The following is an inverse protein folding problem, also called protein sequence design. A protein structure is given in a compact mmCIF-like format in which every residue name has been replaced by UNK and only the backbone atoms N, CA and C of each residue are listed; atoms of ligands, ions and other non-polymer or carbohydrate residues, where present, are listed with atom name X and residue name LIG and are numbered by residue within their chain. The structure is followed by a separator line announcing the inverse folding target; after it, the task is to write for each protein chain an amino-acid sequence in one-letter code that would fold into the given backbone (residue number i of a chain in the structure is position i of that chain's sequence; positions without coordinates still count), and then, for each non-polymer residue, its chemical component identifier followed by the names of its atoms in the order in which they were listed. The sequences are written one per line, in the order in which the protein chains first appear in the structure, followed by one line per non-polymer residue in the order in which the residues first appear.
data_IF_081378321888
#
_entry.id   IF_081378321888
#
_cell.length_a   1.000
_cell.length_b   1.000
_cell.length_c   1.000
_cell.angle_alpha   90.00
_cell.angle_beta   90.00
_cell.angle_gamma   90.00
#
_symmetry.space_group_name_H-M   'P 1'
#
loop_
_entity.id
_entity.type
_entity.pdbx_description
1 polymer ?
#
# COMPACT_ATOMS: atom_id res chain seq x y z
N UNK A 1 -71.83 -52.56 -0.58
CA UNK A 1 -71.33 -51.77 0.43
C UNK A 1 -69.91 -52.39 0.20
N UNK A 2 -69.19 -51.31 -0.52
CA UNK A 2 -67.90 -50.90 -0.48
C UNK A 2 -67.08 -50.15 0.70
N UNK A 3 -66.30 -51.09 1.46
CA UNK A 3 -65.45 -50.13 2.66
C UNK A 3 -64.41 -49.74 1.76
N UNK A 4 -64.10 -48.18 1.63
CA UNK A 4 -62.48 -47.49 1.09
C UNK A 4 -62.02 -47.60 2.73
N UNK A 5 -60.96 -48.14 2.26
CA UNK A 5 -59.31 -47.90 3.00
C UNK A 5 -58.79 -46.50 3.07
N UNK A 6 -58.69 -45.79 3.95
CA UNK A 6 -57.58 -44.37 3.87
C UNK A 6 -56.57 -44.82 3.89
N UNK A 7 -55.15 -44.58 3.02
CA UNK A 7 -53.98 -44.94 3.92
C UNK A 7 -53.54 -43.45 3.97
N UNK A 8 -52.87 -43.23 5.06
CA UNK A 8 -52.42 -42.26 5.62
C UNK A 8 -50.79 -42.31 5.90
N UNK A 9 -50.22 -41.38 4.54
CA UNK A 9 -49.08 -41.28 4.32
C UNK A 9 -48.06 -40.22 5.33
N UNK A 10 -47.33 -40.64 6.16
CA UNK A 10 -46.58 -40.15 7.26
C UNK A 10 -45.65 -39.74 6.37
N UNK A 11 -45.40 -38.92 5.73
CA UNK A 11 -44.06 -38.12 5.18
C UNK A 11 -43.48 -37.72 6.89
N UNK A 12 -41.64 -38.08 6.71
CA UNK A 12 -40.95 -38.19 7.35
C UNK A 12 -40.14 -36.74 6.89
N UNK A 13 -40.19 -36.02 7.45
CA UNK A 13 -39.03 -34.64 6.77
C UNK A 13 -37.69 -34.72 7.52
N UNK A 14 -36.81 -35.49 6.93
CA UNK A 14 -35.17 -35.17 7.60
C UNK A 14 -34.70 -33.80 7.48
N UNK A 15 -35.05 -33.30 8.44
CA UNK A 15 -34.17 -31.47 9.07
C UNK A 15 -32.48 -32.00 8.58
N UNK A 16 -31.83 -32.01 7.73
CA UNK A 16 -30.36 -31.99 7.87
C UNK A 16 -29.64 -30.57 8.98
N UNK A 17 -29.94 -30.75 10.28
CA UNK A 17 -29.00 -29.96 10.55
C UNK A 17 -27.46 -29.52 10.21
N UNK A 18 -27.31 -28.50 9.35
CA UNK A 18 -26.21 -28.25 9.19
C UNK A 18 -25.51 -27.65 10.56
N UNK A 19 -24.67 -28.66 10.90
CA UNK A 19 -24.03 -27.89 12.19
C UNK A 19 -23.19 -26.93 11.41
N UNK A 20 -23.33 -25.59 11.75
CA UNK A 20 -21.99 -24.97 11.37
C UNK A 20 -21.25 -24.75 12.89
N UNK A 21 -20.38 -25.37 12.22
CA UNK A 21 -18.94 -25.18 13.09
C UNK A 21 -18.74 -23.81 13.48
N UNK A 22 -19.07 -23.26 14.65
CA UNK A 22 -18.69 -21.86 14.97
C UNK A 22 -16.87 -22.21 15.10
N UNK A 23 -16.14 -21.59 13.63
CA UNK A 23 -14.47 -21.46 13.83
C UNK A 23 -14.44 -21.17 15.42
N UNK A 24 -13.77 -21.88 16.48
CA UNK A 24 -13.05 -21.03 17.57
C UNK A 24 -12.43 -19.97 17.51
N UNK A 25 -12.69 -18.45 17.72
CA UNK A 25 -12.48 -17.95 17.50
C UNK A 25 -10.27 -17.37 18.34
N UNK A 26 -9.74 -16.99 17.04
CA UNK A 26 -7.87 -17.31 17.43
C UNK A 26 -7.81 -16.81 18.08
N UNK A 27 -7.27 -16.83 19.58
CA UNK A 27 -6.71 -16.33 20.52
C UNK A 27 -5.49 -15.62 19.81
N UNK A 28 -5.58 -14.17 19.74
CA UNK A 28 -4.26 -13.46 19.91
C UNK A 28 -3.94 -12.40 21.46
N UNK A 29 -3.10 -12.30 21.67
CA UNK A 29 -2.60 -11.82 22.85
C UNK A 29 -2.05 -10.29 22.21
N UNK A 30 -2.45 -9.21 22.22
CA UNK A 30 -1.55 -7.84 21.98
C UNK A 30 -0.28 -7.30 23.25
N UNK A 31 0.04 -6.51 22.80
CA UNK A 31 0.92 -5.71 23.92
C UNK A 31 2.03 -4.81 22.53
N UNK A 32 2.07 -3.19 23.46
CA UNK A 32 3.21 -2.29 23.13
C UNK A 32 4.00 -2.32 23.10
N UNK A 33 5.15 -2.98 22.12
CA UNK A 33 6.72 -2.89 22.50
C UNK A 33 7.40 -1.89 22.27
N UNK A 34 7.12 -1.19 21.46
CA UNK A 34 8.00 0.19 21.81
C UNK A 34 6.59 1.48 21.54
N UNK A 35 7.54 2.73 22.22
CA UNK A 35 6.74 3.63 21.98
C UNK A 35 7.46 5.22 21.17
N UNK A 36 6.80 6.19 20.85
CA UNK A 36 7.52 7.24 21.17
C UNK A 36 8.13 7.41 19.67
N UNK A 37 7.96 6.54 18.38
CA UNK A 37 8.20 6.48 17.04
C UNK A 37 7.77 7.63 16.26
N UNK A 38 8.58 8.39 15.25
CA UNK A 38 8.69 9.57 14.48
C UNK A 38 8.04 9.31 13.50
N UNK A 39 6.42 9.18 13.33
CA UNK A 39 5.56 8.43 12.20
C UNK A 39 6.38 7.04 11.26
N UNK A 40 6.25 5.79 12.51
CA UNK A 40 6.88 4.30 11.47
C UNK A 40 6.26 4.34 10.30
N UNK A 41 6.58 4.41 8.92
CA UNK A 41 6.74 4.29 8.39
C UNK A 41 6.56 2.60 7.20
N UNK A 42 7.62 2.26 7.54
CA UNK A 42 7.81 1.04 7.10
C UNK A 42 8.22 0.26 8.31
N UNK A 43 7.79 -1.15 8.48
CA UNK A 43 8.65 -2.34 9.60
C UNK A 43 8.68 -3.34 8.74
N UNK A 44 9.94 -4.06 9.23
CA UNK A 44 10.76 -4.99 8.65
C UNK A 44 11.38 -5.94 9.99
N UNK A 45 11.07 -6.98 9.90
CA UNK A 45 11.57 -8.13 10.91
C UNK A 45 13.35 -8.55 10.23
N UNK A 46 14.53 -8.06 10.88
CA UNK A 46 15.38 -8.22 10.06
C UNK A 46 15.87 -9.49 10.07
N UNK A 47 16.74 -9.77 9.71
CA UNK A 47 17.52 -11.30 9.31
C UNK A 47 18.45 -11.49 10.82
N UNK A 48 18.42 -10.47 11.75
CA UNK A 48 19.07 -10.52 12.75
C UNK A 48 18.20 -10.17 14.21
N UNK A 49 17.03 -10.91 13.46
CA UNK A 49 15.96 -10.77 14.92
C UNK A 49 15.24 -9.69 15.47
N UNK A 50 15.69 -8.39 15.01
CA UNK A 50 15.34 -6.84 15.24
C UNK A 50 14.01 -6.49 14.75
N UNK A 51 13.33 -5.72 14.86
CA UNK A 51 12.30 -4.97 14.21
C UNK A 51 13.51 -3.66 13.41
N UNK A 52 13.47 -3.59 11.99
CA UNK A 52 13.58 -2.30 11.41
C UNK A 52 13.11 -1.42 11.22
N UNK A 53 12.84 -0.20 11.56
CA UNK A 53 11.50 0.86 11.58
C UNK A 53 12.18 1.97 10.42
N UNK A 54 11.64 2.52 9.79
CA UNK A 54 11.69 4.11 8.90
C UNK A 54 10.94 5.10 9.87
N UNK A 55 11.16 5.93 10.54
CA UNK A 55 10.56 6.94 11.23
C UNK A 55 10.60 8.21 10.39
N UNK A 56 9.60 8.19 9.81
CA UNK A 56 9.18 8.99 8.35
C UNK A 56 9.46 10.56 8.75
N UNK A 57 9.28 11.09 10.09
CA UNK A 57 9.27 12.71 10.37
C UNK A 57 10.58 12.92 10.41
N UNK A 58 11.45 12.05 11.22
CA UNK A 58 12.63 12.57 11.68
C UNK A 58 13.61 11.81 10.66
N UNK A 59 13.24 11.05 9.71
CA UNK A 59 14.04 11.00 8.48
C UNK A 59 15.49 9.91 9.29
N UNK A 60 14.76 8.86 10.09
CA UNK A 60 15.64 8.21 10.85
C UNK A 60 15.57 6.63 10.37
N UNK A 61 16.61 5.58 10.38
CA UNK A 61 16.20 3.97 10.22
C UNK A 61 16.67 3.38 11.70
N UNK A 62 15.74 2.98 12.59
CA UNK A 62 15.69 2.78 13.82
C UNK A 62 16.15 0.92 14.30
N UNK A 63 16.35 0.43 15.09
CA UNK A 63 16.30 -1.38 15.23
C UNK A 63 15.61 -0.71 16.79
N UNK A 64 14.19 -2.16 16.71
CA UNK A 64 13.63 -2.23 17.88
C UNK A 64 13.95 -3.84 18.15
N UNK A 65 14.17 -3.77 19.54
CA UNK A 65 14.81 -4.97 19.97
C UNK A 65 12.78 -5.73 20.64
N UNK A 66 12.73 -6.70 19.63
CA UNK A 66 11.02 -7.25 20.14
C UNK A 66 11.02 -8.02 21.47
N UNK A 67 11.97 -7.79 22.45
CA UNK A 67 11.51 -8.27 23.59
C UNK A 67 11.74 -7.38 25.31
N UNK A 68 12.22 -6.09 24.41
CA UNK A 68 12.20 -5.24 25.89
C UNK A 68 12.05 -3.58 24.93
N UNK A 69 11.49 -3.71 23.53
CA UNK A 69 11.37 -1.97 23.05
C UNK A 69 12.27 -1.46 22.67
N UNK A 70 13.90 -2.01 23.17
CA UNK A 70 14.52 -0.64 22.94
C UNK A 70 15.19 -0.39 21.79
N UNK A 71 15.27 0.61 21.71
CA UNK A 71 15.47 1.38 20.17
C UNK A 71 16.79 2.01 20.22
N UNK A 72 17.35 1.40 18.87
CA UNK A 72 19.15 2.42 18.54
C UNK A 72 18.91 3.25 17.09
N UNK A 73 19.14 4.14 16.90
CA UNK A 73 19.06 4.94 15.87
C UNK A 73 20.48 3.96 14.75
N UNK A 74 20.04 3.66 13.44
CA UNK A 74 20.94 2.98 12.93
C UNK A 74 21.69 4.08 11.75
N UNK A 75 20.97 5.29 11.35
CA UNK A 75 21.54 5.94 10.90
C UNK A 75 20.23 6.98 10.70
N UNK A 76 20.67 8.71 10.64
CA UNK A 76 19.70 9.51 10.20
C UNK A 76 20.40 10.19 8.61
N UNK A 77 18.83 10.31 8.36
CA UNK A 77 19.33 10.80 6.72
C UNK A 77 19.16 12.76 6.70
N UNK A 78 19.84 13.49 6.50
CA UNK A 78 20.62 15.02 6.88
C UNK A 78 19.65 15.67 5.57
N UNK A 79 19.24 15.43 4.75
CA UNK A 79 18.29 15.48 3.55
C UNK A 79 17.11 15.15 3.35
N UNK A 80 16.26 14.45 4.47
CA UNK A 80 15.28 13.50 4.50
C UNK A 80 14.44 15.32 4.41
N UNK A 81 13.15 14.98 3.93
CA UNK A 81 12.26 16.23 3.66
C UNK A 81 10.90 15.51 3.76
N UNK A 82 10.37 15.72 5.73
CA UNK A 82 9.44 15.41 6.06
C UNK A 82 8.44 17.09 6.42
N UNK A 83 7.26 17.37 5.91
CA UNK A 83 6.48 18.22 5.60
C UNK A 83 5.10 17.89 6.69
N UNK A 84 4.62 18.30 7.54
CA UNK A 84 3.53 18.57 8.08
C UNK A 84 2.07 18.25 7.58
N UNK A 85 1.76 17.01 7.84
CA UNK A 85 0.16 16.88 7.13
C UNK A 85 0.68 16.10 6.13
N UNK A 86 1.53 16.05 5.08
CA UNK A 86 2.12 15.45 3.72
C UNK A 86 2.59 14.15 3.70
N UNK A 87 2.36 13.49 2.98
CA UNK A 87 2.49 12.00 2.90
C UNK A 87 4.49 12.18 2.57
N UNK A 88 5.41 12.90 2.37
CA UNK A 88 6.46 13.11 2.20
C UNK A 88 7.04 12.65 3.30
N UNK A 89 8.62 12.25 3.20
CA UNK A 89 9.21 11.69 4.28
C UNK A 89 10.23 10.22 4.19
N UNK A 90 10.78 9.95 5.22
CA UNK A 90 11.22 8.33 4.77
C UNK A 90 10.67 7.58 4.76
N UNK A 91 10.15 6.62 4.02
CA UNK A 91 9.67 5.79 3.21
C UNK A 91 9.58 4.68 3.45
N UNK A 92 9.54 3.85 2.37
CA UNK A 92 10.17 1.99 2.28
C UNK A 92 11.78 2.46 2.83
N UNK A 93 11.88 0.65 2.99
CA UNK A 93 13.10 0.24 3.28
C UNK A 93 13.05 -1.14 2.65
N UNK A 94 14.18 -1.73 2.32
CA UNK A 94 15.00 -2.80 2.23
C UNK A 94 16.35 -3.16 2.63
N UNK A 95 16.26 -3.92 4.04
CA UNK A 95 17.15 -5.09 4.61
C UNK A 95 17.80 -5.93 3.61
N UNK A 96 18.54 -5.76 3.35
CA UNK A 96 19.23 -7.27 2.18
C UNK A 96 19.95 -8.28 3.16
N UNK A 97 19.01 -9.15 3.29
CA UNK A 97 19.38 -10.84 4.00
C UNK A 97 20.70 -11.06 4.23
N UNK A 98 21.73 -10.87 3.10
CA UNK A 98 22.71 -11.59 2.82
C UNK A 98 23.99 -10.57 3.64
N UNK A 99 25.13 -10.88 3.77
CA UNK A 99 26.38 -10.23 4.24
C UNK A 99 27.11 -9.86 2.94
N UNK A 100 27.84 -8.72 3.05
CA UNK A 100 28.41 -8.56 1.81
C UNK A 100 29.69 -9.40 2.00
N UNK A 101 30.12 -10.00 1.09
CA UNK A 101 31.24 -11.27 0.62
C UNK A 101 32.29 -10.78 1.89
N UNK A 102 32.62 -11.67 2.60
CA UNK A 102 34.31 -11.29 3.05
C UNK A 102 34.34 -10.51 4.82
N UNK A 103 32.76 -10.29 4.75
CA UNK A 103 32.55 -8.93 5.47
C UNK A 103 30.92 -9.83 6.96
N UNK A 104 30.78 -9.13 7.85
CA UNK A 104 29.87 -8.94 8.87
C UNK A 104 28.16 -8.08 8.15
N UNK A 105 28.81 -7.26 7.68
CA UNK A 105 28.09 -6.27 6.57
C UNK A 105 26.85 -6.49 6.16
N UNK A 106 26.26 -5.80 5.51
CA UNK A 106 25.18 -5.74 4.84
C UNK A 106 25.04 -4.34 3.82
N UNK A 107 23.77 -4.75 3.41
CA UNK A 107 23.37 -3.18 2.77
C UNK A 107 21.86 -3.01 3.11
N UNK A 108 21.65 -2.00 3.25
CA UNK A 108 20.22 -1.52 3.43
C UNK A 108 20.29 -0.32 2.63
N UNK A 109 18.66 -0.57 1.70
CA UNK A 109 18.37 0.63 0.90
C UNK A 109 17.00 1.30 1.57
N UNK A 110 17.12 2.21 1.06
CA UNK A 110 16.11 3.72 1.59
C UNK A 110 15.10 4.52 0.33
N UNK A 111 13.95 4.57 0.72
CA UNK A 111 13.40 5.32 -0.39
C UNK A 111 12.89 7.04 0.84
N UNK A 112 13.33 8.16 0.14
CA UNK A 112 12.62 9.34 0.88
C UNK A 112 12.49 10.20 -0.27
N UNK A 113 11.94 11.45 0.31
CA UNK A 113 11.91 12.51 -0.16
C UNK A 113 12.35 13.71 0.04
N UNK A 114 13.28 14.44 -0.73
CA UNK A 114 13.69 15.76 -0.47
C UNK A 114 14.15 16.79 -1.63
N UNK A 115 14.29 17.94 -0.85
CA UNK A 115 14.18 19.36 -1.57
C UNK A 115 14.90 19.34 -3.01
N UNK A 116 15.43 19.36 -3.65
CA UNK A 116 16.26 19.34 -4.97
C UNK A 116 16.81 20.73 -5.07
N UNK A 117 16.09 21.87 -4.54
CA UNK A 117 17.10 23.13 -5.02
C UNK A 117 16.31 23.79 -3.58
N UNK A 118 17.64 25.10 -3.12
CA UNK A 118 17.29 25.93 -2.01
C UNK A 118 16.73 27.21 -2.41
N UNK A 119 15.64 27.32 -3.70
CA UNK A 119 14.57 28.21 -3.29
C UNK A 119 13.37 28.06 -2.41
N UNK A 120 13.11 29.12 -2.17
CA UNK A 120 11.56 28.69 -0.98
C UNK A 120 10.38 28.38 -1.22
N UNK A 121 10.44 28.07 -2.50
CA UNK A 121 8.91 27.08 -2.80
C UNK A 121 10.06 25.22 -3.13
N UNK A 122 9.32 24.82 -1.92
CA UNK A 122 9.60 23.28 -1.76
C UNK A 122 9.14 22.38 -3.72
N UNK A 123 10.44 22.39 -3.93
CA UNK A 123 11.12 21.30 -5.42
C UNK A 123 11.07 19.72 -4.77
N UNK A 124 9.93 18.98 -4.51
CA UNK A 124 10.12 18.14 -3.88
C UNK A 124 10.59 16.58 -4.88
N UNK A 125 11.66 15.81 -4.75
CA UNK A 125 11.99 14.99 -5.36
C UNK A 125 12.04 13.63 -4.54
N UNK A 126 11.89 12.01 -4.91
CA UNK A 126 12.01 11.17 -4.63
C UNK A 126 13.50 10.29 -4.71
N UNK A 127 14.45 9.81 -3.83
CA UNK A 127 15.44 9.00 -4.16
C UNK A 127 15.40 7.52 -3.49
N UNK A 128 16.21 6.68 -3.86
CA UNK A 128 16.26 6.05 -3.50
C UNK A 128 18.21 5.70 -2.88
N UNK A 129 18.42 5.78 -2.04
CA UNK A 129 20.08 5.49 -1.68
C UNK A 129 20.08 4.16 -0.76
N UNK A 130 21.25 3.56 -1.06
CA UNK A 130 21.69 2.41 -0.25
C UNK A 130 23.51 2.70 0.64
N UNK A 131 22.82 2.29 1.73
CA UNK A 131 23.41 2.44 2.84
C UNK A 131 24.70 1.32 3.17
N UNK A 132 25.82 1.12 3.51
CA UNK A 132 26.32 -0.04 3.99
C UNK A 132 26.31 -0.43 6.13
N UNK A 133 25.26 -1.43 6.34
CA UNK A 133 25.37 -1.39 7.88
C UNK A 133 26.61 -2.03 7.99
N UNK A 134 27.14 -1.82 9.51
CA UNK A 134 28.01 -2.58 9.84
C UNK A 134 27.33 -2.86 11.03
N UNK A 135 27.40 -4.09 11.16
CA UNK A 135 27.10 -5.30 12.31
C UNK A 135 27.68 -4.81 13.50
N UNK A 136 28.80 -4.79 13.59
CA UNK A 136 29.87 -4.64 14.97
C UNK A 136 29.40 -3.23 15.68
N UNK A 137 29.66 -2.11 14.95
CA UNK A 137 28.91 -0.47 15.48
C UNK A 137 27.30 -0.53 15.45
N UNK A 138 26.81 -1.38 14.82
CA UNK A 138 25.01 -1.26 14.76
C UNK A 138 24.75 0.01 13.82
N UNK A 139 25.58 0.39 13.15
CA UNK A 139 25.61 1.60 12.20
C UNK A 139 25.17 1.64 11.02
N UNK A 140 24.53 2.64 10.10
CA UNK A 140 25.14 2.39 8.46
C UNK A 140 25.95 4.01 8.47
N UNK A 141 26.39 3.79 7.36
CA UNK A 141 27.22 4.93 6.70
C UNK A 141 27.04 4.41 4.67
N UNK A 142 28.34 5.21 4.26
CA UNK A 142 28.77 5.09 2.91
C UNK A 142 27.43 5.07 2.24
N UNK A 143 26.52 6.53 1.85
CA UNK A 143 25.42 6.21 1.68
C UNK A 143 25.74 6.58 -0.06
N UNK A 144 25.20 6.02 -1.06
CA UNK A 144 25.40 5.97 -2.43
C UNK A 144 23.93 5.91 -3.15
N UNK A 145 23.50 7.05 -3.50
CA UNK A 145 22.21 7.07 -4.44
C UNK A 145 22.19 6.25 -5.48
N UNK A 146 21.23 5.48 -5.68
CA UNK A 146 20.86 4.61 -6.77
C UNK A 146 19.96 5.12 -7.80
N UNK A 147 18.86 5.96 -7.75
CA UNK A 147 18.61 7.13 -8.13
C UNK A 147 17.90 8.28 -7.35
N UNK A 148 17.69 9.32 -8.30
CA UNK A 148 17.41 10.30 -7.85
C UNK A 148 16.47 11.37 -8.41
N UNK A 149 16.00 12.19 -8.17
CA UNK A 149 15.24 13.72 -9.07
C UNK A 149 13.82 12.81 -9.35
N UNK A 150 13.29 11.78 -8.86
CA UNK A 150 11.95 11.06 -9.26
C UNK A 150 10.91 12.36 -8.72
N UNK A 151 9.85 11.96 -9.62
CA UNK A 151 8.77 12.90 -8.91
C UNK A 151 8.36 13.12 -7.49
N UNK A 152 8.08 13.33 -6.64
CA UNK A 152 7.50 13.91 -5.71
C UNK A 152 6.69 15.09 -5.62
N UNK A 153 5.51 14.75 -4.16
CA UNK A 153 4.49 15.70 -4.16
C UNK A 153 4.45 15.62 -2.21
N UNK A 154 3.32 16.72 -2.41
CA UNK A 154 2.64 16.57 -0.94
C UNK A 154 1.82 15.20 -0.46
N UNK A 155 1.42 14.95 -1.29
CA UNK A 155 0.35 13.96 -1.80
C UNK A 155 0.91 12.56 -2.61
N UNK A 156 0.27 11.48 -2.26
CA UNK A 156 0.47 10.03 -3.19
C UNK A 156 2.38 9.73 -3.00
N UNK A 157 2.83 9.75 -2.66
CA UNK A 157 4.29 9.58 -3.28
C UNK A 157 4.63 7.69 -3.09
N UNK A 158 3.38 7.18 -2.37
CA UNK A 158 3.84 5.48 -2.37
C UNK A 158 4.99 5.24 -1.63
N UNK A 159 6.22 4.89 -2.31
CA UNK A 159 7.72 5.13 -1.65
C UNK A 159 7.88 3.43 -1.18
N UNK A 160 6.91 2.66 -1.27
CA UNK A 160 7.12 1.01 -0.53
C UNK A 160 8.23 0.76 -1.61
N UNK A 161 9.71 -0.14 -1.14
CA UNK A 161 10.61 -0.68 -1.55
C UNK A 161 10.68 -1.99 -0.84
N UNK A 162 11.25 -2.58 -1.77
CA UNK A 162 11.39 -4.85 -1.56
C UNK A 162 12.38 -4.94 -2.31
N UNK A 163 13.33 -5.66 -1.43
CA UNK A 163 14.21 -6.76 -2.53
C UNK A 163 13.76 -7.96 -3.00
N UNK A 164 13.84 -8.34 -4.34
CA UNK A 164 13.22 -9.51 -4.70
C UNK A 164 13.93 -10.60 -4.82
N UNK A 165 13.52 -11.48 -4.64
CA UNK A 165 14.01 -13.14 -4.81
C UNK A 165 15.11 -13.09 -6.02
N UNK A 166 14.66 -12.32 -7.06
CA UNK A 166 15.48 -12.08 -8.25
C UNK A 166 16.77 -11.16 -8.08
N UNK A 167 16.82 -10.50 -6.60
CA UNK A 167 17.96 -9.66 -5.79
C UNK A 167 17.80 -8.55 -6.56
N UNK A 168 16.76 -8.12 -6.93
CA UNK A 168 16.66 -6.57 -7.31
C UNK A 168 15.97 -5.78 -6.58
N UNK A 169 15.46 -4.66 -6.49
CA UNK A 169 14.58 -3.74 -5.68
C UNK A 169 13.72 -3.55 -6.82
N UNK A 170 12.58 -3.68 -5.97
CA UNK A 170 11.17 -2.82 -6.38
C UNK A 170 10.72 -1.73 -5.70
N UNK A 171 9.71 -0.80 -6.59
CA UNK A 171 9.94 0.08 -5.74
C UNK A 171 8.46 0.92 -6.36
N UNK A 172 7.51 1.33 -5.56
CA UNK A 172 6.24 2.19 -5.96
C UNK A 172 6.32 3.63 -5.57
N UNK A 173 6.01 4.10 -6.72
CA UNK A 173 6.26 5.45 -6.89
C UNK A 173 4.43 5.97 -7.63
N UNK A 174 4.02 6.59 -6.58
CA UNK A 174 2.65 7.39 -6.96
C UNK A 174 2.07 8.15 -7.62
N UNK A 175 1.02 8.47 -8.49
CA UNK A 175 0.38 9.47 -8.94
C UNK A 175 0.74 11.07 -8.79
N UNK A 176 1.25 11.14 -7.65
CA UNK A 176 1.99 12.57 -7.02
C UNK A 176 0.51 13.14 -6.34
N UNK A 177 -1.09 12.34 -6.52
CA UNK A 177 -1.93 12.97 -5.89
C UNK A 177 -2.24 14.45 -6.88
N UNK A 178 -1.96 14.01 -8.33
CA UNK A 178 -2.46 14.95 -9.00
C UNK A 178 -4.19 15.13 -9.75
N UNK A 179 -4.63 16.09 -10.07
CA UNK A 179 -5.68 16.31 -10.61
C UNK A 179 -6.95 15.93 -9.28
N UNK A 180 -6.17 16.46 -8.36
CA UNK A 180 -7.16 16.64 -7.04
C UNK A 180 -6.18 17.43 -6.05
N UNK A 181 -7.74 18.22 -5.04
CA UNK A 181 -6.88 19.32 -4.32
C UNK A 181 -5.92 20.17 -4.46
N UNK A 182 -4.87 20.12 -3.35
CA UNK A 182 -3.73 21.04 -3.65
C UNK A 182 -3.63 21.03 -5.28
N UNK A 183 -3.24 19.82 -5.95
CA UNK A 183 -2.07 19.38 -7.07
C UNK A 183 -4.01 18.92 -8.15
N UNK A 184 -5.09 19.48 -8.10
CA UNK A 184 -5.71 20.09 -9.20
C UNK A 184 -5.38 19.87 -10.63
N UNK A 185 -4.73 20.96 -10.74
CA UNK A 185 -4.35 21.65 -11.72
C UNK A 185 -2.78 21.00 -12.11
N UNK A 186 -2.29 19.24 -11.97
CA UNK A 186 -1.59 19.33 -12.49
C UNK A 186 -2.00 17.61 -12.66
N UNK A 187 -1.54 17.24 -14.64
CA UNK A 187 -2.10 16.14 -15.05
C UNK A 187 -1.50 15.03 -14.05
N UNK A 188 -2.87 13.91 -14.40
CA UNK A 188 -2.29 12.35 -13.98
C UNK A 188 -0.88 12.04 -15.14
N UNK A 189 0.17 11.75 -14.39
CA UNK A 189 1.08 10.94 -15.38
C UNK A 189 1.26 9.28 -15.71
N UNK A 190 0.19 8.65 -14.89
CA UNK A 190 0.37 7.27 -14.66
C UNK A 190 0.30 6.27 -15.84
N UNK A 191 0.12 6.87 -17.21
CA UNK A 191 0.02 6.36 -18.69
C UNK A 191 0.83 6.83 -19.45
N UNK A 192 1.78 7.94 -18.73
CA UNK A 192 2.76 8.59 -19.64
C UNK A 192 4.14 7.36 -19.59
N UNK A 193 4.74 6.86 -20.29
CA UNK A 193 6.15 6.32 -20.36
C UNK A 193 7.26 6.77 -20.61
N UNK A 194 8.62 6.68 -20.53
CA UNK A 194 9.46 7.68 -20.56
C UNK A 194 10.33 6.97 -21.76
N UNK A 195 10.83 8.02 -22.98
CA UNK A 195 11.79 7.78 -23.98
C UNK A 195 12.93 7.36 -24.07
N UNK A 196 13.64 7.15 -24.79
CA UNK A 196 14.90 6.31 -25.00
C UNK A 196 15.69 7.60 -24.74
N UNK A 197 15.50 8.38 -24.79
CA UNK A 197 16.15 9.90 -25.11
C UNK A 197 16.13 10.13 -22.93
N UNK A 198 14.75 10.20 -22.50
CA UNK A 198 14.13 10.53 -21.07
C UNK A 198 15.72 9.73 -20.21
N UNK A 199 15.22 8.62 -20.86
CA UNK A 199 16.18 7.49 -19.69
C UNK A 199 17.73 7.51 -19.82
N UNK A 200 18.11 8.07 -21.28
CA UNK A 200 19.83 8.00 -20.96
C UNK A 200 19.92 9.93 -20.49
N UNK A 201 19.05 10.55 -20.27
CA UNK A 201 19.07 11.83 -19.44
C UNK A 201 18.92 11.93 -18.06
N UNK A 202 18.42 10.60 -17.72
CA UNK A 202 18.21 10.44 -16.15
C UNK A 202 16.71 11.20 -15.69
N UNK A 203 16.18 11.99 -16.73
CA UNK A 203 14.95 12.18 -16.80
C UNK A 203 13.82 11.82 -16.26
N UNK A 204 13.17 11.55 -14.92
CA UNK A 204 12.18 10.41 -14.25
C UNK A 204 11.02 11.34 -14.35
N UNK A 205 10.57 12.39 -15.16
CA UNK A 205 9.31 13.06 -15.12
C UNK A 205 8.39 12.01 -15.28
N UNK A 206 8.45 11.32 -16.06
CA UNK A 206 7.36 10.31 -16.38
C UNK A 206 7.17 9.06 -15.89
N UNK A 207 7.86 9.00 -14.28
CA UNK A 207 7.16 7.71 -13.08
C UNK A 207 6.80 7.71 -12.20
N UNK A 208 5.90 9.05 -12.34
CA UNK A 208 4.60 8.97 -11.68
C UNK A 208 3.26 7.50 -12.09
N UNK A 209 2.76 7.06 -11.54
CA UNK A 209 2.23 5.70 -11.32
C UNK A 209 2.73 5.19 -11.61
N UNK A 210 3.92 4.30 -11.02
CA UNK A 210 4.79 2.89 -11.64
C UNK A 210 4.68 1.83 -10.63
N UNK A 211 5.26 0.97 -11.00
CA UNK A 211 6.23 0.50 -10.09
C UNK A 211 7.60 0.05 -10.81
N UNK A 212 8.47 0.22 -10.30
CA UNK A 212 9.82 0.19 -10.57
C UNK A 212 10.74 -1.19 -10.28
N UNK A 213 11.69 -1.30 -10.93
CA UNK A 213 12.42 -2.61 -10.84
C UNK A 213 13.78 -2.24 -11.29
N UNK A 214 14.65 -1.94 -10.35
CA UNK A 214 16.59 -1.72 -10.53
C UNK A 214 16.95 -2.65 -9.76
N UNK A 215 18.22 -2.55 -10.66
CA UNK A 215 19.65 -3.67 -9.72
C UNK A 215 19.97 -2.68 -8.71
N UNK A 216 20.34 -3.30 -7.88
CA UNK A 216 21.01 -3.29 -6.76
C UNK A 216 21.96 -2.14 -6.66
N UNK A 217 22.47 -1.71 -7.72
CA UNK A 217 23.86 -0.63 -8.16
C UNK A 217 22.94 0.48 -8.45
N UNK A 218 21.56 0.43 -9.04
CA UNK A 218 20.35 1.64 -9.58
C UNK A 218 20.41 1.22 -10.93
N UNK A 219 21.15 0.34 -11.08
CA UNK A 219 21.20 0.18 -13.03
C UNK A 219 20.24 -0.12 -13.34
N UNK A 220 19.46 -0.22 -14.86
CA UNK A 220 18.41 -1.02 -15.32
C UNK A 220 18.76 -2.25 -15.39
N UNK A 221 17.81 -3.44 -14.99
CA UNK A 221 17.92 -4.63 -15.15
C UNK A 221 17.65 -4.89 -16.53
N UNK A 222 18.94 -5.89 -17.24
CA UNK A 222 18.73 -6.06 -18.71
C UNK A 222 17.28 -7.15 -19.03
N UNK A 223 16.81 -7.55 -17.97
CA UNK A 223 15.96 -8.34 -18.50
C UNK A 223 14.32 -7.50 -18.52
N UNK A 224 14.67 -6.23 -17.93
CA UNK A 224 13.44 -5.39 -17.57
C UNK A 224 12.59 -5.54 -19.15
N UNK A 225 10.52 -5.57 -18.89
CA UNK A 225 9.97 -5.38 -19.68
C UNK A 225 10.63 -4.40 -20.82
N UNK A 226 10.44 -4.04 -22.12
CA UNK A 226 10.28 -3.30 -23.12
C UNK A 226 9.02 -2.86 -23.28
N UNK A 227 8.65 -1.47 -22.96
CA UNK A 227 7.56 -0.84 -22.80
C UNK A 227 7.45 0.10 -24.35
N UNK A 228 6.34 -0.55 -25.45
CA UNK A 228 6.55 0.81 -26.42
C UNK A 228 8.27 0.99 -26.91
N UNK A 229 8.56 -0.01 -27.37
CA UNK A 229 10.08 -0.04 -27.91
C UNK A 229 11.61 0.60 -26.65
N UNK A 230 10.68 0.77 -25.48
CA UNK A 230 11.93 1.29 -24.58
C UNK A 230 12.46 0.61 -23.23
N UNK A 231 13.19 0.36 -23.07
CA UNK A 231 13.62 -0.13 -21.92
C UNK A 231 13.86 0.78 -20.75
N UNK A 232 13.34 0.60 -19.59
CA UNK A 232 13.72 1.73 -18.23
C UNK A 232 13.68 0.63 -17.34
N UNK A 233 13.46 1.56 -16.34
CA UNK A 233 13.05 0.76 -14.75
C UNK A 233 11.70 0.41 -14.90
N UNK A 234 10.77 0.96 -15.57
CA UNK A 234 9.27 0.51 -15.20
C UNK A 234 9.01 -0.74 -15.70
N UNK A 235 8.56 -1.20 -14.34
CA UNK A 235 8.11 -2.76 -14.39
C UNK A 235 6.75 -2.76 -14.89
N UNK A 236 5.92 -1.71 -14.34
CA UNK A 236 4.21 -1.60 -14.43
C UNK A 236 4.34 -0.42 -14.21
N UNK A 237 3.03 0.15 -15.01
CA UNK A 237 2.49 1.59 -15.16
C UNK A 237 0.94 1.21 -15.17
N UNK A 238 0.45 2.98 -14.98
CA UNK A 238 -1.34 2.98 -14.65
C UNK A 238 -1.99 2.69 -13.07
N UNK A 239 -0.86 2.78 -12.31
CA UNK A 239 -0.88 3.09 -10.61
C UNK A 239 -1.25 4.29 -10.38
N UNK A 240 -1.95 4.15 -9.04
CA UNK A 240 -2.40 5.48 -8.55
C UNK A 240 -1.46 5.87 -7.15
N UNK A 241 -1.54 4.64 -6.58
CA UNK A 241 -1.13 5.03 -5.26
C UNK A 241 -1.12 3.86 -4.30
N UNK A 242 0.01 3.03 -4.48
CA UNK A 242 0.37 1.11 -4.40
C UNK A 242 1.29 1.77 -3.37
N UNK A 243 0.67 1.61 -2.02
CA UNK A 243 0.81 1.44 -0.18
C UNK A 243 1.64 0.36 -0.06
N UNK A 244 1.38 -1.27 -0.57
CA UNK A 244 2.39 -2.04 0.03
C UNK A 244 2.85 -2.75 -1.35
N UNK A 245 3.71 -3.71 -1.56
CA UNK A 245 4.08 -4.39 -2.58
C UNK A 245 4.93 -5.56 -1.73
N UNK A 246 4.34 -6.87 -1.81
CA UNK A 246 5.10 -8.13 -1.01
C UNK A 246 5.02 -9.20 -2.00
N UNK A 247 6.35 -10.25 -2.09
CA UNK A 247 6.78 -11.14 -3.04
C UNK A 247 5.94 -12.65 -2.19
N UNK A 248 4.99 -13.82 -3.04
CA UNK A 248 4.76 -14.93 -2.23
C UNK A 248 5.86 -15.49 -2.75
N UNK A 249 6.12 -17.04 -1.60
CA UNK A 249 7.30 -18.11 -2.07
C UNK A 249 7.67 -18.37 -3.23
N UNK A 250 6.90 -17.57 -4.32
CA UNK A 250 6.70 -19.01 -5.60
C UNK A 250 7.08 -17.85 -6.62
N UNK A 251 7.57 -16.53 -6.07
CA UNK A 251 7.83 -15.21 -7.04
C UNK A 251 6.99 -14.51 -7.60
N UNK A 252 5.48 -14.57 -7.05
CA UNK A 252 4.18 -13.73 -7.11
C UNK A 252 4.56 -12.59 -6.57
N UNK A 253 4.66 -11.44 -7.02
CA UNK A 253 4.36 -10.08 -6.71
C UNK A 253 2.59 -9.34 -6.23
N UNK A 254 2.56 -9.27 -5.00
CA UNK A 254 1.05 -8.89 -5.00
C UNK A 254 1.94 -7.41 -4.22
N UNK A 255 0.78 -6.25 -5.18
CA UNK A 255 0.54 -5.15 -4.28
C UNK A 255 -1.04 -4.65 -4.08
N UNK A 256 -1.25 -3.83 -2.89
CA UNK A 256 -2.51 -2.92 -2.32
C UNK A 256 -2.51 -1.46 -2.63
N UNK A 257 -3.00 -0.77 -3.07
CA UNK A 257 -3.25 0.08 -3.76
C UNK A 257 -4.59 1.10 -3.28
N UNK A 258 -4.85 2.32 -3.47
CA UNK A 258 -5.63 2.90 -3.04
C UNK A 258 -6.61 3.22 -4.11
N UNK A 259 -7.99 2.90 -4.68
CA UNK A 259 -8.83 3.70 -4.93
C UNK A 259 -9.12 5.33 -4.88
N UNK A 260 -9.66 5.64 -5.57
CA UNK A 260 -10.52 7.64 -5.07
C UNK A 260 -11.29 7.75 -4.16
N UNK A 261 -12.71 6.87 -4.09
CA UNK A 261 -13.76 6.68 -3.50
C UNK A 261 -14.20 5.24 -2.92
N UNK A 262 -13.89 4.42 -4.16
CA UNK A 262 -13.83 2.88 -3.77
C UNK A 262 -13.25 2.35 -4.41
N UNK A 263 -13.33 1.05 -4.62
CA UNK A 263 -12.28 0.19 -5.17
C UNK A 263 -10.94 0.13 -5.42
N UNK A 264 -10.51 0.35 -3.54
CA UNK A 264 -8.92 0.21 -3.61
C UNK A 264 -8.89 -1.35 -3.58
N UNK A 265 -7.46 -1.23 -4.45
CA UNK A 265 -7.32 -2.86 -4.66
C UNK A 265 -6.33 -3.56 -4.45
N UNK A 266 -6.57 -5.10 -4.45
CA UNK A 266 -5.16 -6.34 -4.73
C UNK A 266 -4.36 -6.73 -6.18
N UNK A 267 -3.40 -6.36 -6.50
CA UNK A 267 -3.02 -6.63 -7.43
C UNK A 267 -2.06 -7.60 -7.54
N UNK A 268 -2.00 -8.69 -8.89
CA UNK A 268 -1.12 -9.36 -9.29
C UNK A 268 0.08 -8.47 -9.89
N UNK A 269 1.19 -7.96 -9.62
CA UNK A 269 2.34 -7.10 -10.46
C UNK A 269 2.44 -8.38 -11.37
N UNK A 270 2.68 -7.79 -12.79
CA UNK A 270 3.10 -8.45 -13.87
C UNK A 270 4.10 -7.63 -14.92
N UNK A 271 4.97 -8.04 -15.41
CA UNK A 271 6.02 -7.18 -16.07
C UNK A 271 5.12 -6.39 -17.32
N UNK A 272 5.24 -5.57 -17.43
CA UNK A 272 5.28 -4.88 -18.72
C UNK A 272 3.23 -4.16 -18.85
N UNK A 273 2.79 -4.88 -17.41
CA UNK A 273 1.32 -4.02 -17.47
C UNK A 273 0.55 -3.09 -17.29
N UNK A 274 -0.33 -3.17 -17.66
CA UNK A 274 -0.95 -1.58 -17.30
C UNK A 274 -2.17 -1.85 -16.38
N UNK A 275 -2.59 -1.37 -15.17
CA UNK A 275 -3.33 -1.28 -14.24
C UNK A 275 -4.47 -0.16 -14.37
N UNK A 276 -4.27 0.63 -15.47
CA UNK A 276 -5.80 1.28 -16.08
C UNK A 276 -5.84 2.57 -15.43
N UNK A 277 -5.26 2.97 -14.24
CA UNK A 277 -5.30 4.49 -13.51
C UNK A 277 -4.90 5.62 -14.80
N UNK A 278 -5.38 6.52 -14.50
CA UNK A 278 -6.72 6.83 -14.14
C UNK A 278 -8.40 6.78 -15.20
N UNK A 279 -7.67 5.91 -16.29
CA UNK A 279 -8.87 5.55 -17.15
C UNK A 279 -9.89 4.65 -16.62
N UNK A 280 -9.39 3.35 -16.05
CA UNK A 280 -10.30 2.32 -15.51
C UNK A 280 -9.36 2.25 -13.55
N UNK A 281 -10.46 1.86 -13.07
CA UNK A 281 -10.76 1.92 -11.60
C UNK A 281 -10.82 0.52 -10.68
N UNK A 282 -10.40 -0.19 -10.72
CA UNK A 282 -10.87 -1.61 -10.48
C UNK A 282 -11.43 -2.82 -11.64
N UNK A 283 -12.57 -3.18 -11.53
CA UNK A 283 -12.65 -3.57 -12.57
C UNK A 283 -13.14 -2.60 -14.07
N UNK A 284 -13.19 -2.99 -15.63
CA UNK A 284 -13.81 -2.24 -16.76
C UNK A 284 -15.27 -2.54 -16.64
N UNK A 285 -15.99 -1.31 -15.41
CA UNK A 285 -17.69 -1.92 -15.52
C UNK A 285 -18.39 -0.95 -15.51
N UNK A 286 -17.80 0.39 -15.33
CA UNK A 286 -18.30 1.78 -15.18
C UNK A 286 -19.58 1.99 -14.43
N UNK A 287 -18.85 1.74 -12.71
CA UNK A 287 -19.47 1.52 -11.84
C UNK A 287 -18.92 2.77 -10.67
N UNK A 288 -19.90 3.84 -10.23
CA UNK A 288 -19.03 4.38 -9.63
C UNK A 288 -18.03 5.10 -9.69
N UNK A 289 -17.38 5.11 -10.75
CA UNK A 289 -16.69 6.02 -11.42
C UNK A 289 -16.61 6.81 -12.88
N UNK A 290 -15.81 7.42 -12.81
CA UNK A 290 -15.39 8.38 -14.12
C UNK A 290 -14.59 9.02 -14.07
N UNK A 291 -13.50 8.92 -14.94
CA UNK A 291 -12.22 10.05 -14.61
C UNK A 291 -12.61 11.20 -15.28
N UNK A 292 -12.52 12.32 -14.34
CA UNK A 292 -12.84 13.52 -14.02
C UNK A 292 -11.61 14.31 -14.51
N UNK A 293 -11.81 14.96 -15.71
CA UNK A 293 -10.02 15.29 -15.90
C UNK A 293 -10.22 16.97 -15.36
N UNK A 294 -9.93 17.15 -13.82
CA UNK A 294 -9.54 18.67 -13.56
C UNK A 294 -8.45 19.42 -14.25
N UNK A 295 -7.31 18.56 -13.94
CA UNK A 295 -6.52 19.46 -14.89
C UNK A 295 -6.72 19.95 -16.55
N UNK A 296 -7.23 19.38 -17.10
CA UNK A 296 -7.83 19.87 -18.57
C UNK A 296 -8.41 20.77 -18.46
N UNK A 297 -9.50 21.20 -17.11
CA UNK A 297 -10.78 22.16 -16.82
C UNK A 297 -9.97 23.69 -17.61
N UNK A 298 -8.83 23.54 -18.29
CA UNK A 298 -8.27 24.83 -18.88
C UNK A 298 -8.86 25.72 -19.65
N UNK A 299 -9.35 27.15 -19.57
CA UNK A 299 -10.22 27.86 -20.26
C UNK A 299 -10.90 29.09 -19.02
N UNK A 300 -11.30 28.11 -18.33
CA UNK A 300 -11.56 28.30 -16.68
C UNK A 300 -10.52 28.18 -16.00
N UNK A 301 -9.98 29.16 -15.48
CA UNK A 301 -7.92 29.19 -14.74
C UNK A 301 -8.42 28.01 -13.62
N UNK A 302 -7.69 27.04 -14.06
CA UNK A 302 -8.00 25.65 -12.69
C UNK A 302 -7.41 26.11 -12.18
N UNK A 303 -8.49 26.18 -10.73
CA UNK A 303 -7.89 26.56 -9.49
C UNK A 303 -8.30 25.50 -8.82
N UNK A 304 -6.78 25.50 -7.74
CA UNK A 304 -6.79 24.46 -6.43
C UNK A 304 -8.24 24.36 -5.86
N UNK A 305 -8.87 25.23 -5.26
CA UNK A 305 -10.33 25.33 -4.91
C UNK A 305 -11.38 24.77 -5.21
N UNK A 306 -11.28 24.52 -6.90
CA UNK A 306 -12.16 24.21 -7.83
C UNK A 306 -12.88 22.78 -7.39
N UNK A 307 -11.63 21.24 -6.91
CA UNK A 307 -11.98 20.44 -7.22
C UNK A 307 -13.25 20.22 -5.78
N UNK A 308 -14.16 19.31 -6.28
CA UNK A 308 -15.09 18.43 -5.61
C UNK A 308 -14.78 16.59 -5.83
N UNK A 309 -15.29 16.21 -4.61
CA UNK A 309 -14.94 15.13 -4.29
C UNK A 309 -16.82 14.34 -5.13
N UNK A 310 -17.62 15.52 -4.36
CA UNK A 310 -18.97 14.63 -5.05
C UNK A 310 -19.93 15.44 -6.07
N UNK A 311 -19.25 16.79 -6.59
CA UNK A 311 -19.46 17.13 -7.99
C UNK A 311 -19.16 17.29 -9.17
N UNK A 312 -19.31 16.91 -10.17
CA UNK A 312 -18.37 16.95 -11.27
C UNK A 312 -19.18 18.57 -12.23
N UNK A 313 -18.47 19.31 -12.19
CA UNK A 313 -19.05 20.57 -12.96
C UNK A 313 -19.15 20.16 -15.03
N UNK A 314 -19.82 20.43 -15.33
CA UNK A 314 -20.05 19.89 -17.29
C UNK A 314 -19.06 20.57 -17.79
N UNK A 315 -18.19 21.67 -17.03
CA UNK A 315 -16.93 22.06 -17.85
C UNK A 315 -15.77 21.28 -17.74
N UNK A 316 -16.32 20.32 -16.75
CA UNK A 316 -14.62 19.33 -16.88
C UNK A 316 -15.06 18.20 -17.32
N UNK A 317 -13.22 18.16 -18.10
CA UNK A 317 -13.95 16.67 -19.25
C UNK A 317 -14.42 15.20 -18.48
N UNK A 318 -14.90 14.64 -19.12
CA UNK A 318 -15.20 13.54 -18.08
C UNK A 318 -15.08 12.20 -19.20
N UNK A 319 -14.55 10.87 -19.10
CA UNK A 319 -14.35 9.71 -19.67
C UNK A 319 -15.00 8.60 -18.98
N UNK A 320 -15.59 7.67 -19.68
CA UNK A 320 -16.23 6.75 -18.35
C UNK A 320 -15.09 5.69 -19.03
N UNK A 321 -15.13 4.13 -17.91
CA UNK A 321 -13.88 3.12 -18.30
C UNK A 321 -14.01 2.55 -19.74
N UNK A 322 -15.78 2.15 -20.00
CA UNK A 322 -15.64 1.29 -21.13
C UNK A 322 -15.54 2.39 -22.34
N UNK A 323 -15.40 3.71 -22.32
CA UNK A 323 -14.60 4.86 -23.39
C UNK A 323 -13.44 4.75 -23.71
N UNK A 324 -12.52 4.27 -22.60
CA UNK A 324 -11.21 4.80 -22.53
C UNK A 324 -10.46 2.92 -23.73
N UNK A 325 -9.46 3.38 -24.48
CA UNK A 325 -8.54 2.88 -24.37
C UNK A 325 -7.44 2.26 -23.69
N UNK A 326 -6.96 1.40 -22.51
CA UNK A 326 -6.03 0.79 -21.80
C UNK A 326 -5.79 0.28 -22.32
N UNK A 327 -4.13 -0.29 -23.28
CA UNK A 327 -2.92 -1.16 -23.77
C UNK A 327 -2.51 -2.46 -22.53
N UNK A 328 -2.88 -3.53 -22.60
CA UNK A 328 -2.29 -4.45 -21.86
C UNK A 328 -2.85 -4.11 -20.47
N UNK A 329 -4.17 -4.06 -20.39
CA UNK A 329 -4.71 -3.90 -18.49
C UNK A 329 -4.94 -5.03 -18.46
N UNK A 330 -4.63 -5.02 -17.14
CA UNK A 330 -5.00 -5.98 -15.95
C UNK A 330 -5.81 -6.04 -15.02
N UNK A 331 -6.85 -6.36 -14.90
CA UNK A 331 -7.44 -6.13 -13.20
C UNK A 331 -6.97 -5.82 -12.53
N UNK A 332 -7.32 -5.78 -11.40
CA UNK A 332 -7.06 -6.51 -9.64
C UNK A 332 -7.67 -7.98 -9.95
N UNK A 333 -7.35 -8.54 -8.75
CA UNK A 333 -7.90 -9.61 -8.00
C UNK A 333 -8.72 -9.79 -6.96
N UNK A 334 -8.75 -8.42 -6.89
CA UNK A 334 -9.74 -7.92 -5.62
C UNK A 334 -9.80 -6.29 -5.57
N UNK A 335 -11.08 -6.27 -5.63
CA UNK A 335 -11.58 -4.53 -4.95
C UNK A 335 -12.11 -4.60 -3.45
N UNK A 336 -12.12 -3.45 -2.95
CA UNK A 336 -12.90 -3.05 -1.54
C UNK A 336 -13.35 -1.31 -1.93
N UNK A 337 -14.62 -1.17 -1.78
CA UNK A 337 -15.41 -1.88 -2.62
C UNK A 337 -15.42 -1.60 -3.73
N UNK A 338 -16.07 -2.19 -4.22
CA UNK A 338 -17.24 -2.06 -6.19
C UNK A 338 -18.51 -1.43 -5.61
N UNK A 339 -19.19 -0.19 -5.65
CA UNK A 339 -20.21 -0.20 -5.35
C UNK A 339 -20.92 0.37 -6.57
N UNK A 340 -22.38 0.34 -6.98
CA UNK A 340 -23.11 1.04 -7.94
C UNK A 340 -22.57 2.06 -8.35
N UNK A 341 -23.35 2.91 -9.16
CA UNK A 341 -23.02 4.18 -9.73
C UNK A 341 -24.06 5.34 -9.24
N UNK A 342 -24.99 4.61 -8.15
CA UNK A 342 -26.39 4.87 -7.76
C UNK A 342 -25.78 5.48 -6.10
N UNK A 343 -24.71 5.24 -5.51
CA UNK A 343 -23.73 5.32 -4.52
C UNK A 343 -23.69 6.37 -3.95
N UNK A 344 -24.55 6.89 -2.73
CA UNK A 344 -23.89 8.12 -2.46
C UNK A 344 -23.05 8.21 -1.51
N UNK A 345 -22.21 9.00 -1.73
CA UNK A 345 -20.56 9.13 -1.28
C UNK A 345 -20.73 9.98 -0.11
N UNK A 346 -22.01 10.98 -0.01
CA UNK A 346 -22.29 11.98 1.17
C UNK A 346 -22.73 11.02 2.23
N UNK A 347 -22.29 11.16 3.54
CA UNK A 347 -22.34 10.59 4.65
C UNK A 347 -22.56 11.95 5.41
N UNK A 348 -23.61 11.86 6.17
CA UNK A 348 -23.71 13.05 7.46
C UNK A 348 -22.90 12.95 8.46
N UNK A 349 -21.86 11.61 8.62
CA UNK A 349 -20.54 11.74 9.81
C UNK A 349 -19.58 11.78 9.05
N UNK A 350 -19.67 12.51 8.02
CA UNK A 350 -18.19 12.68 7.18
C UNK A 350 -18.60 13.80 6.36
N UNK A 351 -19.09 15.36 6.63
CA UNK A 351 -19.95 16.53 5.91
C UNK A 351 -18.76 16.88 4.97
N UNK A 352 -17.39 16.86 5.67
CA UNK A 352 -16.34 17.97 4.56
C UNK A 352 -15.61 16.50 4.04
N UNK A 353 -15.69 17.44 2.41
CA UNK A 353 -15.06 16.17 1.76
C UNK A 353 -13.44 15.77 1.64
N UNK A 354 -13.10 17.03 2.45
CA UNK A 354 -11.40 16.56 2.16
C UNK A 354 -11.09 14.97 3.93
N UNK A 355 -12.45 15.41 4.84
CA UNK A 355 -12.28 13.74 5.67
C UNK A 355 -13.49 12.88 5.32
N UNK A 356 -13.82 12.74 3.70
CA UNK A 356 -14.67 12.12 3.65
C UNK A 356 -14.18 10.71 3.15
N UNK A 357 -13.14 10.62 2.79
CA UNK A 357 -12.17 9.18 2.33
C UNK A 357 -12.82 8.45 3.45
N UNK A 358 -12.76 8.83 4.84
CA UNK A 358 -12.70 8.21 6.34
C UNK A 358 -14.44 7.28 6.21
N UNK A 359 -15.17 7.46 5.26
CA UNK A 359 -16.66 6.92 4.81
C UNK A 359 -16.85 6.44 3.73
N UNK A 360 -16.08 6.76 2.93
CA UNK A 360 -16.13 6.36 1.33
C UNK A 360 -16.24 4.36 1.55
N UNK A 361 -16.32 3.61 0.71
CA UNK A 361 -16.42 2.39 0.95
C UNK A 361 -15.15 1.84 0.07
N UNK A 362 -14.19 2.35 1.11
CA UNK A 362 -12.86 1.67 0.72
C UNK A 362 -12.15 1.32 2.15
N UNK A 363 -10.90 0.83 2.38
CA UNK A 363 -10.18 0.35 3.34
C UNK A 363 -9.07 1.53 3.81
N UNK A 364 -8.74 1.81 2.86
CA UNK A 364 -7.32 2.79 3.21
C UNK A 364 -6.12 1.74 2.73
N UNK A 365 -5.58 0.78 2.10
CA UNK A 365 -4.25 -0.05 2.53
C UNK A 365 -3.15 0.93 2.48
N UNK A 366 -2.56 0.58 4.07
CA UNK A 366 -1.57 1.25 4.09
C UNK A 366 0.16 0.45 3.60
N UNK A 367 -0.28 -1.08 3.49
CA UNK A 367 0.59 -1.87 3.77
C UNK A 367 -0.25 -3.39 3.17
N UNK A 368 0.87 -4.35 2.49
CA UNK A 368 0.76 -5.73 2.76
C UNK A 368 1.98 -6.68 2.85
N UNK A 369 1.14 -7.73 3.60
CA UNK A 369 1.89 -8.92 3.91
C UNK A 369 1.10 -10.38 3.16
N UNK A 370 1.83 -11.51 3.59
CA UNK A 370 1.42 -13.08 2.98
C UNK A 370 1.85 -13.69 4.06
N UNK A 371 0.93 -14.70 4.38
CA UNK A 371 1.04 -16.11 5.47
C UNK A 371 1.10 -16.99 4.43
N UNK A 372 2.10 -18.16 4.33
CA UNK A 372 2.11 -19.17 3.57
C UNK A 372 2.42 -20.30 4.12
N UNK A 373 3.52 -20.39 5.74
CA UNK A 373 3.42 -21.52 6.77
C UNK A 373 1.87 -22.52 6.86
N UNK A 374 2.63 -23.63 7.33
CA UNK A 374 1.35 -24.15 7.47
C UNK A 374 0.98 -24.79 8.76
N UNK A 375 2.55 -24.34 9.43
CA UNK A 375 2.50 -24.55 11.12
C UNK A 375 2.21 -23.02 11.75
N UNK A 376 2.10 -22.21 11.05
CA UNK A 376 1.68 -20.53 11.62
C UNK A 376 0.57 -20.36 11.88
N UNK A 377 -0.33 -19.60 12.23
CA UNK A 377 -1.80 -19.46 12.46
C UNK A 377 -2.89 -20.13 11.84
N UNK A 378 -3.23 -21.31 12.08
CA UNK A 378 -4.07 -22.16 11.72
C UNK A 378 -5.00 -21.19 10.58
N UNK A 379 -5.54 -21.92 9.63
CA UNK A 379 -6.03 -21.46 8.87
C UNK A 379 -6.02 -20.00 7.80
N UNK A 380 -4.74 -19.42 8.27
CA UNK A 380 -3.87 -18.71 7.73
C UNK A 380 -2.97 -18.24 6.32
N UNK A 381 -2.72 -19.54 6.39
CA UNK A 381 -1.83 -20.12 5.08
C UNK A 381 -2.06 -20.02 4.44
N UNK A 382 -1.36 -19.13 3.16
CA UNK A 382 -1.82 -18.42 1.03
C UNK A 382 -2.84 -17.84 2.37
N UNK A 383 -2.28 -16.57 2.74
CA UNK A 383 -3.52 -15.44 3.18
C UNK A 383 -2.67 -13.86 2.87
N UNK A 384 -3.49 -12.87 2.18
CA UNK A 384 -2.68 -11.87 2.22
C UNK A 384 -3.37 -11.07 3.14
N UNK A 385 -2.70 -10.16 4.08
CA UNK A 385 -2.73 -9.58 5.25
C UNK A 385 -2.84 -7.70 4.55
N UNK A 386 -3.75 -7.07 4.68
CA UNK A 386 -3.88 -5.51 4.83
C UNK A 386 -4.13 -4.63 5.72
N UNK A 387 -2.96 -4.26 6.50
CA UNK A 387 -3.00 -3.33 7.59
C UNK A 387 -4.14 -1.70 6.95
N UNK A 388 -5.27 -1.17 7.44
CA UNK A 388 -5.51 -0.55 7.20
C UNK A 388 -5.42 1.20 8.13
N UNK A 389 -5.74 2.43 6.75
CA UNK A 389 -5.28 3.73 7.75
C UNK A 389 -6.43 4.54 8.15
N UNK A 390 -7.63 3.55 7.96
CA UNK A 390 -8.93 4.30 7.92
C UNK A 390 -9.35 3.78 9.42
N UNK A 391 -8.86 2.55 10.08
CA UNK A 391 -9.14 1.80 10.52
C UNK A 391 -8.08 1.45 11.55
N UNK A 392 -8.13 0.82 12.95
CA UNK A 392 -6.86 0.00 13.33
C UNK A 392 -7.44 -1.60 12.88
N UNK A 393 -7.46 -1.75 11.55
CA UNK A 393 -7.82 -3.37 11.49
C UNK A 393 -7.04 -3.88 10.71
N UNK A 394 -6.64 -4.97 10.38
CA UNK A 394 -6.29 -5.83 9.56
C UNK A 394 -7.12 -6.67 8.60
N UNK A 395 -7.45 -6.29 7.51
CA UNK A 395 -8.11 -7.37 6.54
C UNK A 395 -6.98 -8.43 5.95
N UNK A 396 -7.77 -9.78 6.33
CA UNK A 396 -7.00 -10.85 5.54
C UNK A 396 -7.98 -11.51 4.57
N UNK A 397 -7.12 -12.12 3.74
CA UNK A 397 -7.55 -12.39 2.29
C UNK A 397 -7.15 -14.01 2.42
N UNK A 398 -7.99 -14.70 1.81
CA UNK A 398 -7.82 -16.10 1.19
C UNK A 398 -7.78 -16.05 -0.10
N UNK A 399 -6.15 -16.60 -0.40
CA UNK A 399 -5.79 -16.78 -1.83
C UNK A 399 -6.67 -18.01 -1.97
N UNK A 400 -6.85 -17.95 -3.43
CA UNK A 400 -6.90 -19.79 -4.20
C UNK A 400 -6.05 -20.51 -3.83
N UNK A 401 -5.56 -21.70 -4.70
CA UNK A 401 -4.43 -22.92 -4.56
C UNK A 401 -3.47 -22.04 -5.65
N UNK A 402 -3.75 -21.23 -6.21
CA UNK A 402 -2.93 -21.30 -7.33
C UNK A 402 -2.44 -19.67 -7.03
N UNK A 403 -2.92 -18.84 -6.24
CA UNK A 403 -2.74 -17.94 -5.87
C UNK A 403 -3.01 -16.44 -7.03
N UNK A 404 -3.79 -16.92 -7.76
CA UNK A 404 -4.32 -15.73 -8.94
C UNK A 404 -5.82 -15.46 -8.54
N UNK A 405 -6.44 -15.81 -7.78
CA UNK A 405 -7.50 -14.77 -7.11
C UNK A 405 -7.45 -15.04 -5.51
N UNK A 406 -8.99 -14.43 -4.95
CA UNK A 406 -9.31 -14.61 -3.75
C UNK A 406 -10.18 -15.29 -3.41
N UNK A 407 -10.59 -15.80 -2.33
CA UNK A 407 -11.64 -16.76 -2.04
C UNK A 407 -12.09 -16.25 -1.10
N UNK A 408 -13.73 -16.41 -0.68
CA UNK A 408 -14.55 -15.63 0.10
C UNK A 408 -14.68 -14.13 0.39
N UNK A 409 -14.82 -14.15 1.48
CA UNK A 409 -15.12 -12.58 1.97
C UNK A 409 -13.68 -11.84 3.05
N UNK A 410 -13.59 -10.38 3.03
CA UNK A 410 -12.25 -10.29 3.77
C UNK A 410 -12.70 -10.38 4.93
N UNK A 411 -11.94 -10.76 6.02
CA UNK A 411 -11.84 -10.65 7.44
C UNK A 411 -11.34 -9.97 8.47
N UNK A 412 -11.85 -9.17 8.81
CA UNK A 412 -10.96 -8.16 9.46
C UNK A 412 -10.90 -8.46 11.30
N UNK A 413 -9.58 -8.84 11.80
CA UNK A 413 -9.70 -8.97 13.15
C UNK A 413 -8.48 -7.57 13.68
N UNK A 414 -7.73 -7.44 14.91
CA UNK A 414 -7.40 -6.73 15.27
C UNK A 414 -7.52 -5.07 15.48
N UNK A 415 -9.17 -5.33 15.46
CA UNK A 415 -10.02 -4.12 15.81
C UNK A 415 -9.38 -3.26 16.99
N UNK A 416 -8.95 -1.89 16.29
CA UNK A 416 -8.76 -1.08 17.73
C UNK A 416 -9.30 0.70 16.53
N UNK A 417 -8.78 1.81 17.44
CA UNK A 417 -8.85 3.18 16.95
C UNK A 417 -7.66 3.58 16.34
N UNK A 418 -6.53 3.12 16.18
CA UNK A 418 -5.41 3.52 15.90
C UNK A 418 -5.51 3.41 14.21
N UNK A 419 -4.21 3.89 13.69
CA UNK A 419 -4.32 4.04 12.55
C UNK A 419 -2.91 3.04 11.63
N UNK A 420 -3.37 1.83 11.38
CA UNK A 420 -2.24 0.98 11.49
C UNK A 420 -1.11 1.30 10.01
N UNK A 421 -0.07 1.26 10.15
CA UNK A 421 0.52 1.93 8.82
C UNK A 421 1.28 0.79 8.51
N UNK A 422 2.04 -0.19 9.27
CA UNK A 422 2.14 -1.11 8.01
C UNK A 422 3.40 -2.87 9.14
N UNK A 423 2.77 -3.79 8.49
CA UNK A 423 3.10 -5.05 9.42
C UNK A 423 4.64 -6.35 8.93
N UNK A 424 5.12 -6.71 9.89
CA UNK A 424 5.89 -7.28 9.85
C UNK A 424 5.88 -8.56 10.59
N UNK A 425 6.15 -9.63 10.01
CA UNK A 425 5.88 -11.21 11.30
C UNK A 425 7.51 -11.72 11.49
N UNK A 426 6.90 -12.87 11.70
CA UNK A 426 8.72 -13.84 12.80
C UNK A 426 8.18 -14.67 11.53
N UNK A 427 9.34 -15.62 11.56
CA UNK A 427 9.72 -16.33 10.79
C UNK A 427 8.52 -17.65 10.52
N UNK A 428 8.13 -17.81 11.94
CA UNK A 428 7.48 -19.00 12.43
C UNK A 428 5.56 -18.80 11.89
N UNK A 429 5.42 -17.18 11.59
CA UNK A 429 4.04 -16.47 11.01
C UNK A 429 3.34 -16.87 12.45
N UNK A 430 3.72 -16.83 13.67
CA UNK A 430 2.73 -17.08 14.81
C UNK A 430 3.03 -15.61 15.78
N UNK A 431 3.80 -14.78 15.11
CA UNK A 431 3.82 -13.21 16.03
C UNK A 431 4.02 -12.45 14.26
N UNK A 432 3.05 -11.52 15.13
CA UNK A 432 3.02 -10.32 14.04
C UNK A 432 3.17 -8.64 15.27
N UNK A 433 3.86 -7.60 14.32
CA UNK A 433 4.24 -6.57 14.75
C UNK A 433 3.37 -5.78 13.61
N UNK A 434 2.64 -4.49 13.88
CA UNK A 434 2.02 -3.59 13.36
C UNK A 434 2.33 -2.02 13.67
N UNK A 435 2.89 -1.29 13.18
CA UNK A 435 3.30 -0.07 13.22
C UNK A 435 2.18 0.86 13.60
N UNK A 436 1.92 2.22 14.09
CA UNK A 436 0.98 2.91 13.61
C UNK A 436 1.34 4.02 13.69
N UNK A 437 0.72 5.21 12.72
CA UNK A 437 0.60 6.23 12.72
C UNK A 437 0.36 7.06 13.76
N UNK A 438 1.74 8.10 14.26
CA UNK A 438 1.64 9.11 15.26
C UNK A 438 0.63 10.18 15.00
N UNK A 439 -0.16 10.42 13.89
CA UNK A 439 -1.57 10.99 13.77
C UNK A 439 -2.04 10.87 12.48
N UNK A 440 -2.79 11.51 11.51
CA UNK A 440 -3.84 12.04 10.36
C UNK A 440 -5.30 11.36 10.58
N UNK A 441 -6.00 11.74 9.66
CA UNK A 441 -7.42 11.33 9.91
C UNK A 441 -7.97 9.82 9.61
N UNK A 442 -8.59 9.35 10.89
CA UNK A 442 -9.26 8.00 10.92
C UNK A 442 -10.51 8.06 11.58
N UNK A 443 -11.43 7.07 11.02
CA UNK A 443 -12.56 6.97 11.61
C UNK A 443 -12.46 6.51 13.39
N UNK A 444 -13.12 7.78 14.25
CA UNK A 444 -13.47 7.30 15.46
C UNK A 444 -14.37 6.41 16.46
N UNK A 445 -14.39 6.48 17.27
CA UNK A 445 -15.74 5.74 17.75
C UNK A 445 -16.96 5.98 17.51
N UNK A 446 -17.51 7.31 17.39
CA UNK A 446 -18.65 7.17 16.99
C UNK A 446 -19.21 7.22 15.33
N UNK A 447 -17.48 6.75 14.73
CA UNK A 447 -17.72 6.43 13.17
C UNK A 447 -17.86 7.78 12.30
N UNK A 448 -17.28 9.10 12.80
CA UNK A 448 -16.98 10.16 12.13
C UNK A 448 -15.75 10.66 12.30
N UNK A 449 -14.92 11.39 11.16
CA UNK A 449 -13.81 11.65 11.43
C UNK A 449 -12.96 11.83 12.46
N UNK A 450 -12.13 12.02 13.35
CA UNK A 450 -11.38 12.43 14.17
C UNK A 450 -9.20 12.14 13.80
N UNK A 451 -8.79 13.10 14.35
CA UNK A 451 -7.35 12.94 14.48
C UNK A 451 -6.55 12.11 15.98
N UNK A 452 -7.78 11.54 16.52
CA UNK A 452 -7.00 11.09 18.10
C UNK A 452 -7.23 9.50 17.55
N UNK A 453 -6.30 8.91 17.97
CA UNK A 453 -6.09 7.17 18.21
C UNK A 453 -5.55 6.91 19.10
N UNK A 454 -5.80 5.88 19.74
CA UNK A 454 -5.27 4.93 20.95
C UNK A 454 -3.85 4.72 21.31
N UNK A 455 -2.85 4.71 20.23
CA UNK A 455 -1.42 4.24 20.16
C UNK A 455 -1.00 4.94 19.13
N UNK A 456 -0.51 6.23 19.64
CA UNK A 456 0.24 7.11 18.19
C UNK A 456 1.74 6.73 18.22
N UNK A 457 1.96 6.36 17.01
CA UNK A 457 3.58 6.31 16.81
C UNK A 457 4.41 5.42 17.92
N UNK A 458 3.80 3.99 17.59
CA UNK A 458 4.31 2.82 18.72
C UNK A 458 4.35 1.19 17.72
N UNK A 459 4.96 0.45 18.23
CA UNK A 459 4.78 -0.86 17.66
C UNK A 459 4.03 -1.73 18.51
N UNK A 460 2.79 -2.08 17.90
CA UNK A 460 2.35 -3.20 18.55
C UNK A 460 2.64 -4.68 18.01
N UNK A 461 2.40 -5.43 18.90
CA UNK A 461 3.06 -6.68 18.97
C UNK A 461 1.42 -7.71 19.05
N UNK A 462 1.00 -8.70 18.35
CA UNK A 462 -0.02 -9.63 17.90
C UNK A 462 0.55 -11.06 18.33
N UNK A 463 0.59 -11.80 18.90
CA UNK A 463 1.33 -13.39 19.47
C UNK A 463 0.00 -14.14 19.15
N UNK A 464 -0.10 -14.71 18.66
CA UNK A 464 -0.97 -16.39 18.55
C UNK A 464 -0.69 -17.07 19.57
N UNK A 465 -1.91 -17.74 20.45
CA UNK A 465 -1.79 -18.12 21.82
C UNK A 465 -2.87 -19.52 21.72
N UNK A 466 -3.13 -19.83 20.62
CA UNK A 466 -3.99 -21.13 20.17
C UNK A 466 -5.33 -20.64 20.03
N UNK A 467 -6.22 -21.91 20.29
CA UNK A 467 -7.63 -21.93 20.06
C UNK A 467 -8.06 -21.59 21.46
#
# INVERSE_FOLDING_TARGET
MMRRATIVGVSALLLLGMLETTAAAQRFSSDVVARGLANPWDITYGPDRYLWVTEKSAGRVTRVRPSDGSKRTVVTIPDNLATPKAQDGLLGMAVDPRRIRGTRNRYIYVSYSYDIDPSPALNRRQRIRRYTYNARSRTASRPVDLISGMPASNDHNSGRLVLGPDRRLYYTIGDQGHNQFANTCKAIRSQDLPTAAQVRAENWETYQGKILRLETDGSVPSDNPVIEGVRSHVYTYGHRNAQGIVFAPDGTLYSSEHGPKSDDELNIIRAGRNYGWPFVLGERDDKAYVYANWSASVGTECRAGNHSEFEIPSYVPQQRESDSTVPNFTPPIRTFFTVPSSFNFRDPKCPDENDGFVCYPTIGPSSIDITTRRDGVPGWRNSILIPSLKYGRLYRLKLSADGDSTTGRPIETWKSFNRYRDIAKTPDERTFYVSTDLGGIARGRTGSPTTEVDDPGVILRFRYRGR
#
